data_IF_749081931274
#
_entry.id   IF_749081931274
#
_cell.length_a   1.000
_cell.length_b   1.000
_cell.length_c   1.000
_cell.angle_alpha   90.00
_cell.angle_beta   90.00
_cell.angle_gamma   90.00
#
_symmetry.space_group_name_H-M   'P 1'
#
loop_
_entity.id
_entity.type
_entity.pdbx_description
1 polymer ?
#
# COMPACT_ATOMS: atom_id res chain seq x y z
N UNK A 1 -35.01 -18.38 31.64
CA UNK A 1 -35.72 -17.50 30.68
C UNK A 1 -34.54 -16.54 30.76
N UNK A 2 -33.99 -16.35 29.85
CA UNK A 2 -33.14 -14.79 29.54
C UNK A 2 -34.13 -14.02 28.72
N UNK A 3 -34.04 -12.93 29.32
CA UNK A 3 -34.92 -11.58 29.09
C UNK A 3 -33.71 -10.88 27.99
N UNK A 4 -34.61 -11.23 26.82
CA UNK A 4 -34.25 -10.67 25.65
C UNK A 4 -33.81 -8.75 26.05
N UNK A 5 -33.22 -8.00 26.43
CA UNK A 5 -33.23 -7.02 26.43
C UNK A 5 -32.42 -6.00 25.40
N UNK A 6 -34.15 -5.32 24.74
CA UNK A 6 -33.63 -5.03 23.54
C UNK A 6 -32.75 -3.93 24.18
N UNK A 7 -31.17 -3.09 23.60
CA UNK A 7 -30.70 -2.35 23.58
C UNK A 7 -30.70 -1.25 22.68
N UNK A 8 -31.52 -0.50 23.45
CA UNK A 8 -31.50 0.96 22.52
C UNK A 8 -30.22 1.51 22.02
N UNK A 9 -30.34 1.36 20.77
CA UNK A 9 -28.73 2.23 19.91
C UNK A 9 -29.19 3.72 20.00
N UNK A 10 -28.68 4.41 20.44
CA UNK A 10 -28.83 5.92 20.39
C UNK A 10 -28.55 6.36 19.27
N UNK A 11 -29.22 6.51 18.06
CA UNK A 11 -29.14 7.33 17.14
C UNK A 11 -28.99 9.04 17.66
N UNK A 12 -28.80 9.21 17.04
CA UNK A 12 -28.56 11.09 17.23
C UNK A 12 -27.40 11.77 16.04
N UNK A 13 -28.33 13.14 16.40
CA UNK A 13 -27.86 13.80 14.75
C UNK A 13 -26.73 14.99 15.29
N UNK A 14 -25.66 15.25 14.88
CA UNK A 14 -24.34 15.97 15.31
C UNK A 14 -24.20 16.81 14.29
N UNK A 15 -23.69 17.90 14.41
CA UNK A 15 -23.18 19.30 13.27
C UNK A 15 -21.63 18.73 12.97
N UNK A 16 -21.33 18.22 11.82
CA UNK A 16 -20.09 17.67 10.88
C UNK A 16 -19.07 18.87 11.73
N UNK A 17 -19.47 20.11 11.84
CA UNK A 17 -18.31 20.77 12.58
C UNK A 17 -17.70 20.64 13.97
N UNK A 18 -18.86 20.31 14.59
CA UNK A 18 -18.19 19.52 15.96
C UNK A 18 -17.65 18.27 15.88
N UNK A 19 -17.52 17.47 14.93
CA UNK A 19 -16.64 16.12 15.08
C UNK A 19 -15.02 16.57 15.07
N UNK A 20 -14.21 15.74 15.63
CA UNK A 20 -12.95 16.05 15.57
C UNK A 20 -12.18 14.53 15.02
N UNK A 21 -11.44 14.73 14.64
CA UNK A 21 -10.82 13.14 14.17
C UNK A 21 -9.39 13.22 14.29
N UNK A 22 -9.32 11.55 15.19
CA UNK A 22 -7.93 11.84 16.13
C UNK A 22 -6.92 11.16 14.55
N UNK A 23 -6.15 12.24 14.78
CA UNK A 23 -4.27 12.05 14.17
C UNK A 23 -3.89 10.25 14.18
N UNK A 24 -3.89 10.04 12.52
CA UNK A 24 -3.09 8.63 13.13
C UNK A 24 -4.50 7.78 13.50
N UNK A 25 -5.40 8.06 14.19
CA UNK A 25 -6.27 6.58 14.73
C UNK A 25 -6.71 6.15 13.53
N UNK A 26 -7.39 6.39 12.45
CA UNK A 26 -7.44 5.55 11.42
C UNK A 26 -6.59 4.93 10.70
N UNK A 27 -6.38 4.09 9.85
CA UNK A 27 -5.57 3.49 9.01
C UNK A 27 -5.45 3.44 7.81
N UNK A 28 -6.73 4.24 7.37
CA UNK A 28 -6.86 4.61 5.93
C UNK A 28 -6.20 5.47 5.28
N UNK A 29 -5.76 5.21 4.19
CA UNK A 29 -4.69 5.71 2.91
C UNK A 29 -5.39 6.89 2.27
N UNK A 30 -6.54 5.77 1.10
CA UNK A 30 -7.19 6.57 0.12
C UNK A 30 -8.46 6.33 0.49
N UNK A 31 -9.47 7.36 0.55
CA UNK A 31 -10.69 7.84 0.79
C UNK A 31 -11.44 7.35 -0.34
N UNK A 32 -11.27 7.84 -0.99
CA UNK A 32 -12.24 7.68 -2.66
C UNK A 32 -13.10 8.41 -2.28
N UNK A 33 -13.44 9.71 -2.37
CA UNK A 33 -14.60 10.18 -1.75
C UNK A 33 -15.45 10.98 -3.03
N UNK A 34 -14.86 10.79 -4.33
CA UNK A 34 -15.33 11.79 -5.23
C UNK A 34 -17.25 11.50 -5.64
N UNK A 35 -17.26 10.00 -6.11
CA UNK A 35 -18.44 9.30 -5.80
C UNK A 35 -19.19 9.43 -4.12
N UNK A 36 -19.01 8.79 -3.38
CA UNK A 36 -19.58 9.32 -1.68
C UNK A 36 -20.00 10.82 -1.96
N UNK A 37 -19.12 11.67 -2.30
CA UNK A 37 -19.46 13.34 -2.25
C UNK A 37 -20.95 13.30 -3.00
N UNK A 38 -20.64 13.33 -4.29
CA UNK A 38 -22.07 13.28 -4.59
C UNK A 38 -23.23 12.61 -3.97
N UNK A 39 -23.15 11.47 -4.17
CA UNK A 39 -24.35 10.50 -3.26
C UNK A 39 -24.67 11.21 -2.07
N UNK A 40 -23.61 11.58 -1.10
CA UNK A 40 -24.01 12.39 0.05
C UNK A 40 -25.15 13.63 -0.13
N UNK A 41 -24.35 14.36 -0.93
CA UNK A 41 -24.87 15.71 -1.36
C UNK A 41 -26.58 15.36 -2.09
N UNK A 42 -26.99 14.17 -2.38
CA UNK A 42 -28.10 13.94 -3.06
C UNK A 42 -28.90 13.57 -2.61
N UNK A 43 -28.12 12.23 -1.49
CA UNK A 43 -28.98 11.78 -0.04
C UNK A 43 -29.12 11.59 1.03
N UNK A 44 -27.82 12.87 1.42
CA UNK A 44 -27.29 12.89 2.75
C UNK A 44 -26.64 11.59 3.18
N UNK A 45 -25.95 11.21 4.62
CA UNK A 45 -25.59 9.95 5.18
C UNK A 45 -26.48 9.27 5.68
N UNK A 46 -26.67 8.32 4.73
CA UNK A 46 -26.97 6.89 4.93
C UNK A 46 -27.08 6.34 6.17
N UNK A 47 -25.84 5.92 6.32
CA UNK A 47 -25.04 4.82 7.22
C UNK A 47 -24.62 5.92 8.55
N UNK A 48 -25.05 5.78 9.60
CA UNK A 48 -24.58 6.48 10.58
C UNK A 48 -23.20 6.10 10.74
N UNK A 49 -22.17 6.98 11.39
CA UNK A 49 -21.04 7.13 11.79
C UNK A 49 -20.90 7.00 13.35
N UNK A 50 -19.96 6.53 13.94
CA UNK A 50 -19.76 6.39 14.97
C UNK A 50 -18.78 7.12 15.78
N UNK A 51 -19.53 7.71 16.81
CA UNK A 51 -18.49 8.82 17.63
C UNK A 51 -18.28 8.32 19.44
N UNK A 52 -17.55 9.12 20.23
CA UNK A 52 -17.17 9.66 21.67
C UNK A 52 -17.60 11.04 22.03
N UNK A 53 -18.58 11.09 22.36
CA UNK A 53 -18.56 12.73 23.18
C UNK A 53 -17.77 12.64 23.85
N UNK A 54 -17.24 14.08 24.14
CA UNK A 54 -16.05 14.52 25.20
C UNK A 54 -16.41 16.11 24.84
N UNK A 55 -15.78 16.51 26.24
CA UNK A 55 -15.89 18.23 26.19
C UNK A 55 -14.65 18.64 25.92
N UNK A 56 -14.55 19.57 25.25
CA UNK A 56 -12.88 20.68 24.59
C UNK A 56 -12.49 21.67 26.19
N UNK A 57 -11.58 22.28 25.82
CA UNK A 57 -11.04 22.94 27.17
C UNK A 57 -11.83 24.03 27.45
N UNK A 58 -12.77 24.46 26.79
CA UNK A 58 -13.58 25.26 26.61
C UNK A 58 -14.85 25.10 26.98
N UNK A 59 -15.09 23.51 27.36
CA UNK A 59 -16.60 22.64 28.45
C UNK A 59 -17.34 22.75 26.81
N UNK A 60 -16.94 22.83 26.02
CA UNK A 60 -17.90 22.69 24.34
C UNK A 60 -18.11 21.30 24.35
N UNK A 61 -19.03 21.23 24.07
CA UNK A 61 -19.57 19.72 23.63
C UNK A 61 -18.66 19.56 22.29
N UNK A 62 -17.71 18.39 22.27
CA UNK A 62 -17.09 17.93 20.76
C UNK A 62 -17.56 16.04 20.84
N UNK A 63 -16.80 15.73 18.99
CA UNK A 63 -17.04 14.36 18.62
C UNK A 63 -16.41 13.24 18.58
N UNK A 64 -15.54 12.96 19.38
CA UNK A 64 -14.51 12.16 18.51
C UNK A 64 -14.88 11.03 17.66
N UNK A 65 -14.68 11.20 16.49
CA UNK A 65 -14.79 10.40 15.26
C UNK A 65 -14.06 8.91 15.64
N UNK A 66 -14.86 7.89 16.01
CA UNK A 66 -14.75 6.31 15.82
C UNK A 66 -14.57 5.50 14.28
N UNK A 67 -15.96 5.82 13.93
CA UNK A 67 -16.21 5.15 12.55
C UNK A 67 -16.49 5.91 11.49
N UNK A 68 -16.40 5.70 9.81
CA UNK A 68 -17.30 6.57 9.32
C UNK A 68 -16.10 7.82 8.66
N UNK A 69 -15.19 7.45 8.90
CA UNK A 69 -14.28 9.04 8.43
C UNK A 69 -14.45 9.24 6.92
N UNK A 70 -14.76 8.32 6.05
CA UNK A 70 -15.12 8.31 4.46
C UNK A 70 -16.21 9.50 4.31
N UNK A 71 -17.45 8.86 5.63
CA UNK A 71 -18.50 9.73 5.46
C UNK A 71 -18.18 11.05 5.91
N UNK A 72 -17.76 11.04 6.91
CA UNK A 72 -17.47 12.67 7.47
C UNK A 72 -16.70 13.28 6.67
N UNK A 73 -15.25 12.80 6.06
CA UNK A 73 -14.72 13.40 5.37
C UNK A 73 -15.33 13.98 3.59
N UNK A 74 -16.00 13.26 3.34
CA UNK A 74 -17.09 13.37 2.11
C UNK A 74 -18.25 14.31 2.34
N UNK A 75 -18.66 14.39 3.72
CA UNK A 75 -19.31 15.79 3.86
C UNK A 75 -18.84 16.59 4.35
N UNK A 76 -18.05 17.03 4.81
CA UNK A 76 -16.95 18.22 4.58
C UNK A 76 -16.56 18.69 3.52
N UNK A 77 -16.51 17.95 2.63
CA UNK A 77 -15.94 18.16 1.04
C UNK A 77 -17.35 18.60 0.44
N UNK A 78 -18.67 18.29 0.94
CA UNK A 78 -19.79 18.78 0.09
C UNK A 78 -20.61 19.97 0.92
N UNK A 79 -19.95 20.26 2.13
CA UNK A 79 -20.54 21.36 2.47
C UNK A 79 -19.65 22.10 2.02
N UNK A 80 -18.19 21.93 2.20
CA UNK A 80 -17.33 23.08 1.15
C UNK A 80 -17.98 23.50 0.06
N UNK A 81 -18.15 22.54 -0.63
CA UNK A 81 -18.73 22.84 -1.85
C UNK A 81 -20.63 23.29 -1.59
N UNK A 82 -20.60 23.76 -1.00
CA UNK A 82 -21.97 24.86 -0.68
C UNK A 82 -23.04 23.70 -1.12
N UNK A 83 -22.80 22.44 -0.01
CA UNK A 83 -24.48 21.81 0.38
C UNK A 83 -24.39 22.01 2.00
N UNK A 84 -26.08 22.17 1.96
CA UNK A 84 -26.67 22.78 3.46
C UNK A 84 -26.81 20.87 4.05
N UNK A 85 -25.90 20.45 4.66
CA UNK A 85 -25.65 19.46 5.87
C UNK A 85 -25.44 20.26 7.22
N UNK A 86 -26.86 20.48 7.60
CA UNK A 86 -26.94 20.65 9.12
C UNK A 86 -26.22 19.75 10.32
N UNK A 87 -26.61 18.45 9.95
CA UNK A 87 -26.22 17.58 10.61
C UNK A 87 -26.07 16.32 9.95
N UNK A 88 -25.01 15.28 10.66
CA UNK A 88 -24.66 13.56 10.04
C UNK A 88 -25.24 13.00 11.58
N UNK A 89 -26.11 12.32 10.94
CA UNK A 89 -26.86 10.84 11.87
C UNK A 89 -25.41 10.31 12.47
N UNK A 90 -25.41 9.92 13.44
CA UNK A 90 -24.04 9.30 14.68
C UNK A 90 -24.72 8.29 15.86
N UNK A 91 -23.95 7.25 15.66
CA UNK A 91 -24.33 6.14 17.29
C UNK A 91 -23.19 6.48 18.15
N UNK A 92 -23.50 6.68 19.21
CA UNK A 92 -22.52 6.35 20.72
C UNK A 92 -21.64 5.23 20.71
N UNK A 93 -20.08 5.14 20.23
CA UNK A 93 -19.64 4.51 20.62
C UNK A 93 -20.17 3.95 22.65
N UNK A 94 -19.70 2.35 22.64
CA UNK A 94 -19.99 2.23 24.22
C UNK A 94 -18.86 3.05 25.23
N UNK A 95 -19.31 3.62 26.21
CA UNK A 95 -18.60 4.76 27.32
C UNK A 95 -16.57 3.67 27.60
N UNK A 96 -16.82 2.42 28.07
CA UNK A 96 -15.88 1.63 28.15
C UNK A 96 -15.01 0.91 27.12
N UNK A 97 -15.18 1.57 25.36
CA UNK A 97 -14.35 0.82 24.55
C UNK A 97 -13.19 0.80 24.74
N UNK A 98 -12.48 0.18 24.89
CA UNK A 98 -10.84 -0.04 24.92
C UNK A 98 -10.44 -0.04 23.48
N UNK A 99 -8.85 0.42 23.39
CA UNK A 99 -8.05 0.68 22.13
C UNK A 99 -8.53 -0.20 21.06
N UNK A 100 -8.27 -1.66 21.67
CA UNK A 100 -8.05 -3.08 21.23
C UNK A 100 -9.75 -3.35 20.55
N UNK A 101 -10.80 -2.73 20.88
CA UNK A 101 -12.45 -3.07 20.59
C UNK A 101 -12.06 -1.71 19.27
N UNK A 102 -11.73 -0.69 19.39
CA UNK A 102 -12.42 0.21 18.52
C UNK A 102 -11.18 -0.35 17.04
N UNK A 103 -10.49 -0.80 17.67
CA UNK A 103 -9.54 -1.32 16.09
C UNK A 103 -10.38 -2.71 15.37
N UNK A 104 -10.65 -2.93 16.49
CA UNK A 104 -11.39 -3.79 15.83
C UNK A 104 -12.35 -3.98 14.97
N UNK A 105 -13.40 -3.34 15.51
CA UNK A 105 -14.61 -2.66 15.24
C UNK A 105 -14.18 -2.22 13.71
N UNK A 106 -13.34 -1.11 13.48
CA UNK A 106 -12.31 -0.63 12.27
C UNK A 106 -12.46 -1.54 11.34
N UNK A 107 -11.38 -2.87 11.52
CA UNK A 107 -11.32 -3.20 10.78
C UNK A 107 -12.21 -4.30 10.03
N UNK A 108 -13.53 -4.71 10.98
CA UNK A 108 -14.87 -5.42 10.82
C UNK A 108 -15.46 -4.90 10.10
N UNK A 109 -15.64 -3.33 10.39
CA UNK A 109 -16.86 -2.52 9.95
C UNK A 109 -17.21 -1.80 8.79
N UNK A 110 -15.43 -2.35 7.92
CA UNK A 110 -15.08 -1.84 6.56
C UNK A 110 -16.32 -2.15 5.24
N UNK A 111 -17.42 -2.02 5.87
CA UNK A 111 -18.22 -3.13 4.28
C UNK A 111 -18.10 -1.38 3.34
N UNK A 112 -17.80 -1.60 2.21
CA UNK A 112 -17.76 -1.47 0.91
C UNK A 112 -15.79 -0.85 0.56
N UNK A 113 -15.14 -0.83 1.06
CA UNK A 113 -13.77 -0.81 0.75
C UNK A 113 -13.09 -1.38 1.51
N UNK A 114 -12.66 -2.64 1.09
CA UNK A 114 -11.31 -3.41 2.24
C UNK A 114 -9.89 -2.19 2.25
N UNK A 115 -9.39 -2.86 3.68
CA UNK A 115 -8.57 -2.33 3.50
C UNK A 115 -7.29 -2.97 2.58
N UNK A 116 -6.66 -2.24 2.20
CA UNK A 116 -5.10 -2.32 1.00
C UNK A 116 -3.94 -3.50 2.38
N UNK A 117 -3.09 -4.30 1.67
CA UNK A 117 -2.39 -4.94 2.73
C UNK A 117 -1.65 -3.81 3.32
N UNK A 118 -1.11 -2.82 3.06
CA UNK A 118 -0.10 -1.80 3.51
C UNK A 118 -1.07 -1.29 4.60
N UNK A 119 -2.90 -1.05 4.56
CA UNK A 119 -3.81 -0.57 5.66
C UNK A 119 -3.50 -1.44 7.04
N UNK A 120 -3.59 -3.16 6.40
CA UNK A 120 -3.47 -3.68 7.46
C UNK A 120 -2.29 -4.42 8.03
N UNK A 121 -1.40 -3.74 7.60
CA UNK A 121 0.14 -3.78 7.93
C UNK A 121 0.20 -2.63 9.19
N UNK A 122 -0.18 -1.48 8.91
CA UNK A 122 -0.09 -0.24 9.99
C UNK A 122 -0.95 -1.06 11.28
N UNK A 123 -2.50 -1.21 10.89
CA UNK A 123 -3.68 -2.13 11.96
C UNK A 123 -2.86 -3.08 12.75
N UNK A 124 -2.39 -4.27 11.57
CA UNK A 124 -1.37 -5.10 12.86
C UNK A 124 -0.23 -5.05 13.57
N UNK A 125 0.98 -3.42 12.83
CA UNK A 125 2.09 -3.40 14.48
C UNK A 125 1.43 -2.49 15.34
N UNK A 126 0.41 -1.92 15.12
CA UNK A 126 -0.39 -1.68 16.78
C UNK A 126 -0.97 -2.62 17.46
N UNK A 127 -1.44 -3.47 16.85
CA UNK A 127 -1.64 -5.00 17.30
C UNK A 127 -0.32 -5.50 18.42
N UNK A 128 0.16 -5.53 18.01
CA UNK A 128 2.00 -6.02 18.41
C UNK A 128 2.41 -5.16 19.03
N UNK A 129 2.68 -3.70 19.10
CA UNK A 129 3.43 -2.50 19.45
C UNK A 129 2.71 -1.93 20.84
N UNK A 130 1.55 -1.52 20.45
CA UNK A 130 0.38 -1.37 21.70
C UNK A 130 0.01 -1.93 22.44
N UNK A 131 -0.36 -3.12 21.78
CA UNK A 131 -1.41 -4.11 22.84
C UNK A 131 -0.36 -5.67 22.62
N UNK A 132 0.85 -5.40 22.56
CA UNK A 132 1.46 -7.14 22.99
C UNK A 132 1.37 -8.29 22.25
N UNK A 133 0.22 -8.06 21.02
CA UNK A 133 0.02 -9.41 20.90
C UNK A 133 1.06 -10.18 19.41
N UNK A 134 1.03 -11.06 19.95
CA UNK A 134 1.96 -12.27 19.00
C UNK A 134 1.00 -12.06 17.62
N UNK A 135 1.90 -12.22 16.80
CA UNK A 135 1.42 -12.45 15.23
C UNK A 135 0.50 -13.56 15.11
N UNK A 136 0.48 -14.76 15.80
CA UNK A 136 -0.35 -15.43 15.66
C UNK A 136 -1.73 -15.47 16.39
N UNK A 137 -1.83 -14.63 17.47
CA UNK A 137 -2.94 -13.88 18.58
C UNK A 137 -3.80 -13.15 16.97
N UNK A 138 -3.30 -12.02 16.56
CA UNK A 138 -3.37 -11.11 15.84
C UNK A 138 -3.53 -12.19 14.54
N UNK A 139 -3.25 -13.17 14.05
CA UNK A 139 -3.66 -14.26 12.52
C UNK A 139 -5.28 -14.86 13.14
N UNK A 140 -5.05 -15.28 14.22
CA UNK A 140 -6.48 -15.97 14.81
C UNK A 140 -7.79 -14.97 15.27
N UNK A 141 -7.36 -13.97 15.74
CA UNK A 141 -8.12 -12.99 16.21
C UNK A 141 -8.98 -12.04 14.68
N UNK A 142 -8.03 -12.22 13.21
CA UNK A 142 -8.66 -11.41 12.29
C UNK A 142 -9.08 -12.49 11.25
N UNK A 143 -8.68 -13.87 12.07
CA UNK A 143 -9.22 -15.13 11.06
C UNK A 143 -8.48 -14.85 9.39
N UNK A 144 -7.16 -14.42 9.65
CA UNK A 144 -6.17 -14.49 8.48
C UNK A 144 -5.32 -15.54 9.04
N UNK A 145 -4.22 -15.46 7.71
CA UNK A 145 -2.85 -16.97 8.05
C UNK A 145 -2.00 -15.73 8.79
N UNK A 146 -0.73 -17.30 9.80
CA UNK A 146 0.66 -15.96 10.32
C UNK A 146 0.76 -15.48 9.28
N UNK A 147 1.06 -16.22 7.75
CA UNK A 147 1.45 -15.91 6.74
C UNK A 147 1.42 -14.28 5.89
N UNK A 148 -0.08 -14.70 6.14
CA UNK A 148 -0.35 -12.70 5.65
C UNK A 148 -0.16 -11.73 6.43
N UNK A 149 -0.19 -11.81 8.02
CA UNK A 149 0.23 -11.47 8.75
C UNK A 149 1.81 -11.04 8.93
N UNK A 150 2.45 -12.37 8.46
CA UNK A 150 4.05 -11.41 8.38
C UNK A 150 3.99 -10.41 7.29
N UNK A 151 3.44 -11.15 6.07
CA UNK A 151 3.28 -10.45 4.64
C UNK A 151 3.14 -9.07 4.90
N UNK A 152 2.07 -8.87 5.59
CA UNK A 152 1.83 -7.26 5.41
C UNK A 152 2.86 -6.53 6.32
N UNK A 153 3.44 -6.95 7.42
CA UNK A 153 3.85 -6.22 8.04
C UNK A 153 5.50 -6.18 7.96
N UNK A 154 5.80 -6.98 7.07
CA UNK A 154 7.04 -7.04 6.03
C UNK A 154 6.67 -5.56 5.10
N UNK A 155 5.85 -4.88 4.99
CA UNK A 155 6.02 -3.70 3.95
C UNK A 155 5.77 -2.42 5.04
N UNK A 156 6.06 -2.77 6.02
CA UNK A 156 6.72 -1.28 7.29
C UNK A 156 8.06 -1.23 7.71
N UNK A 157 9.02 -2.46 7.07
CA UNK A 157 10.06 -2.67 6.90
C UNK A 157 11.20 -1.76 5.50
N UNK A 158 10.30 -1.66 4.73
CA UNK A 158 10.82 -1.07 3.28
C UNK A 158 11.30 0.45 3.57
N UNK A 159 12.23 0.82 2.73
CA UNK A 159 13.09 1.79 2.78
C UNK A 159 11.40 3.11 2.97
N UNK A 160 11.62 4.27 3.58
CA UNK A 160 10.42 5.07 3.73
C UNK A 160 10.17 5.26 2.56
N UNK A 161 10.75 6.34 1.46
CA UNK A 161 10.67 6.11 0.15
C UNK A 161 9.74 5.29 -0.10
N UNK A 162 9.67 4.06 -0.32
CA UNK A 162 8.81 3.07 -1.08
C UNK A 162 7.11 2.79 -0.11
N UNK A 163 7.51 2.92 0.86
CA UNK A 163 6.39 3.26 1.96
C UNK A 163 5.65 4.42 1.23
N UNK A 164 6.12 5.71 1.33
CA UNK A 164 5.25 7.07 0.61
C UNK A 164 5.04 6.61 -0.43
N UNK A 165 5.88 6.19 -1.64
CA UNK A 165 4.72 6.09 -2.41
C UNK A 165 4.14 5.19 -2.74
N UNK A 166 3.95 3.95 -1.86
CA UNK A 166 2.22 3.21 -1.58
C UNK A 166 1.38 4.17 -1.11
N UNK A 167 1.76 5.16 -0.36
CA UNK A 167 1.43 5.87 0.57
C UNK A 167 0.74 6.51 -0.72
N UNK A 168 1.12 7.26 -1.78
CA UNK A 168 1.23 8.17 -2.42
C UNK A 168 -0.02 7.71 -3.62
N UNK A 169 -0.03 6.39 -3.91
CA UNK A 169 -0.55 5.34 -4.84
C UNK A 169 -0.04 5.59 -6.18
N UNK A 170 1.58 6.00 -5.99
CA UNK A 170 2.52 5.97 -7.36
C UNK A 170 3.14 4.77 -7.62
N UNK A 171 2.98 4.09 -6.34
CA UNK A 171 3.60 2.47 -6.37
C UNK A 171 2.78 1.35 -5.92
N UNK A 172 2.33 0.39 -6.52
CA UNK A 172 1.78 -1.06 -5.89
C UNK A 172 2.50 -1.54 -4.70
N UNK A 173 1.88 -1.94 -3.51
CA UNK A 173 2.17 -2.93 -2.77
C UNK A 173 3.15 -3.90 -3.67
N UNK A 174 2.50 -4.62 -4.43
CA UNK A 174 2.81 -5.88 -5.07
C UNK A 174 4.16 -5.46 -5.63
N UNK A 175 4.57 -4.39 -6.53
CA UNK A 175 5.59 -3.73 -7.18
C UNK A 175 7.14 -3.60 -6.35
N UNK A 176 6.32 -2.54 -5.09
CA UNK A 176 7.32 -1.93 -3.87
C UNK A 176 7.57 -3.68 -3.38
N UNK A 177 6.83 -4.87 -3.34
CA UNK A 177 7.52 -5.92 -2.73
C UNK A 177 8.50 -6.74 -4.02
N UNK A 178 8.32 -6.96 -5.21
CA UNK A 178 9.19 -7.13 -6.15
C UNK A 178 10.92 -6.22 -6.11
N UNK A 179 10.61 -5.33 -5.91
CA UNK A 179 11.60 -4.27 -5.43
C UNK A 179 12.65 -4.86 -4.38
N UNK A 180 11.69 -5.33 -3.36
CA UNK A 180 12.33 -5.82 -1.90
C UNK A 180 13.18 -6.91 -2.35
N UNK A 181 12.81 -7.78 -2.97
CA UNK A 181 12.93 -9.35 -3.10
C UNK A 181 14.31 -9.43 -4.06
N UNK A 182 14.02 -8.31 -5.22
CA UNK A 182 15.24 -8.68 -5.90
C UNK A 182 16.28 -7.30 -5.48
N UNK A 183 16.21 -6.37 -5.07
CA UNK A 183 17.11 -6.01 -4.02
C UNK A 183 17.53 -5.80 -2.72
N UNK A 184 18.98 -6.07 -2.34
CA UNK A 184 19.14 -6.24 -0.96
C UNK A 184 19.43 -4.70 -0.02
N UNK A 185 19.91 -4.09 -0.45
CA UNK A 185 19.99 -2.39 0.11
C UNK A 185 19.26 -1.70 -0.42
N UNK A 186 18.93 -1.14 1.23
CA UNK A 186 17.89 0.37 0.78
C UNK A 186 17.88 1.77 -0.04
N UNK A 187 19.54 1.14 -0.52
CA UNK A 187 19.82 2.57 -1.23
C UNK A 187 19.70 1.81 -2.99
N UNK A 188 19.48 0.75 -3.21
CA UNK A 188 18.79 0.04 -4.54
C UNK A 188 17.59 -0.06 -4.56
N UNK A 189 16.91 -0.34 -3.54
CA UNK A 189 15.64 -0.90 -3.68
C UNK A 189 15.07 1.14 -3.86
N UNK A 190 15.32 1.96 -3.76
CA UNK A 190 14.76 3.00 -3.42
C UNK A 190 15.03 4.19 -5.02
N UNK A 191 16.38 3.35 -5.50
CA UNK A 191 16.82 3.81 -6.66
C UNK A 191 15.99 3.27 -7.96
N UNK A 192 15.58 1.46 -7.38
CA UNK A 192 14.73 0.80 -8.27
C UNK A 192 13.10 1.97 -8.31
N UNK A 193 12.74 1.70 -6.96
CA UNK A 193 11.59 2.57 -7.01
C UNK A 193 11.63 4.00 -7.43
N UNK A 194 12.43 4.82 -7.84
CA UNK A 194 12.31 5.79 -8.50
C UNK A 194 12.64 5.47 -10.30
N UNK A 195 13.28 4.61 -10.52
CA UNK A 195 13.32 4.34 -12.05
C UNK A 195 11.50 3.74 -12.07
N UNK A 196 11.04 2.83 -11.45
CA UNK A 196 9.65 2.27 -11.54
C UNK A 196 8.55 3.26 -11.95
N UNK A 197 8.71 4.26 -10.77
CA UNK A 197 7.76 5.37 -10.90
C UNK A 197 7.56 6.61 -12.19
N UNK A 198 9.14 6.73 -12.18
CA UNK A 198 9.65 7.89 -13.48
C UNK A 198 8.84 6.99 -14.61
N UNK A 199 9.29 5.66 -15.23
CA UNK A 199 9.22 5.00 -16.20
C UNK A 199 7.29 4.67 -16.29
N UNK A 200 6.83 4.41 -15.05
CA UNK A 200 5.08 5.13 -15.41
C UNK A 200 4.64 6.02 -15.89
N UNK A 201 5.12 7.28 -15.50
CA UNK A 201 5.07 8.91 -15.37
C UNK A 201 5.17 8.55 -16.99
N UNK A 202 6.01 7.96 -17.83
CA UNK A 202 6.54 8.69 -19.12
C UNK A 202 5.57 7.89 -20.14
N UNK A 203 4.72 6.53 -19.26
CA UNK A 203 4.07 5.86 -19.90
C UNK A 203 2.08 6.35 -19.67
N UNK A 204 2.48 7.41 -19.03
CA UNK A 204 0.81 8.64 -18.69
C UNK A 204 0.30 7.46 -17.84
N UNK A 205 1.23 6.65 -17.10
CA UNK A 205 0.42 6.52 -15.89
C UNK A 205 0.98 6.97 -14.60
N UNK A 206 -0.76 6.69 -13.48
CA UNK A 206 -0.66 7.46 -12.19
C UNK A 206 0.32 6.42 -11.64
N UNK A 207 0.24 4.89 -11.74
CA UNK A 207 0.80 4.06 -10.53
C UNK A 207 1.85 3.26 -11.36
N UNK A 208 2.91 2.93 -10.65
CA UNK A 208 3.86 2.07 -11.17
C UNK A 208 3.56 0.54 -10.83
N UNK A 209 3.29 -0.17 -11.19
CA UNK A 209 3.18 -1.49 -11.24
C UNK A 209 4.35 -2.87 -11.47
N UNK A 210 4.24 -4.15 -11.26
CA UNK A 210 4.90 -4.93 -11.37
C UNK A 210 5.12 -4.93 -13.06
N UNK A 211 5.00 -4.37 -13.41
CA UNK A 211 4.96 -4.72 -14.94
C UNK A 211 6.60 -3.63 -15.36
N UNK A 212 6.44 -2.34 -15.08
CA UNK A 212 7.31 -1.78 -14.97
C UNK A 212 8.52 -2.03 -14.09
N UNK A 213 8.29 -2.55 -12.97
CA UNK A 213 9.58 -3.07 -12.54
C UNK A 213 10.22 -4.16 -13.00
N UNK A 214 9.32 -5.30 -13.40
CA UNK A 214 9.54 -6.17 -14.28
C UNK A 214 10.19 -6.46 -15.55
N UNK A 215 10.29 -5.30 -16.40
CA UNK A 215 10.76 -4.71 -17.66
C UNK A 215 12.45 -4.01 -17.16
N UNK A 216 12.33 -3.38 -16.30
CA UNK A 216 13.69 -3.31 -16.18
C UNK A 216 15.03 -4.45 -15.06
N UNK A 217 13.85 -4.69 -14.60
CA UNK A 217 14.50 -6.21 -13.78
C UNK A 217 15.09 -6.98 -14.66
N UNK A 218 14.38 -7.27 -15.98
CA UNK A 218 15.04 -8.29 -17.26
C UNK A 218 15.96 -7.39 -17.95
N UNK A 219 15.90 -6.78 -17.95
CA UNK A 219 17.07 -5.66 -18.73
C UNK A 219 18.34 -5.70 -17.97
N UNK A 220 18.59 -5.78 -16.78
CA UNK A 220 19.23 -5.47 -15.60
C UNK A 220 19.85 -6.99 -15.83
N UNK A 221 18.81 -8.44 -15.92
CA UNK A 221 19.87 -9.27 -16.06
C UNK A 221 19.93 -9.80 -16.94
N UNK A 222 19.32 -9.41 -18.04
CA UNK A 222 20.34 -9.40 -19.76
C UNK A 222 21.78 -8.56 -19.33
N UNK A 223 21.77 -7.49 -18.87
CA UNK A 223 23.07 -6.64 -19.09
C UNK A 223 23.94 -7.04 -18.16
N UNK A 224 23.72 -8.03 -16.96
CA UNK A 224 24.64 -8.85 -15.78
C UNK A 224 25.04 -9.93 -16.91
N UNK A 225 24.30 -10.49 -17.56
CA UNK A 225 24.52 -11.99 -18.47
C UNK A 225 25.68 -12.17 -19.15
N UNK A 226 25.17 -10.08 -20.06
CA UNK A 226 26.41 -10.29 -20.97
C UNK A 226 27.38 -9.24 -20.65
N UNK A 227 27.28 -8.84 -19.49
CA UNK A 227 28.69 -8.67 -18.70
C UNK A 227 29.12 -9.54 -18.34
N UNK A 228 28.75 -10.24 -17.82
CA UNK A 228 29.73 -11.72 -17.27
C UNK A 228 30.18 -12.56 -18.70
N UNK A 229 29.61 -12.55 -20.03
CA UNK A 229 30.07 -13.39 -20.49
C UNK A 229 31.26 -12.69 -21.78
N UNK A 230 30.87 -11.04 -22.25
CA UNK A 230 32.30 -10.85 -22.05
C UNK A 230 33.14 -10.88 -20.76
N UNK A 231 33.17 -11.01 -19.57
CA UNK A 231 34.21 -10.99 -19.21
C UNK A 231 35.11 -12.54 -19.52
N UNK A 232 34.16 -13.64 -19.92
CA UNK A 232 34.94 -15.01 -19.96
C UNK A 232 35.46 -14.65 -21.29
N UNK A 233 34.89 -14.52 -22.04
CA UNK A 233 35.55 -14.11 -23.60
C UNK A 233 36.82 -13.12 -23.24
N UNK A 234 36.72 -12.26 -22.62
CA UNK A 234 38.23 -11.58 -22.38
C UNK A 234 39.45 -12.44 -21.95
N UNK A 235 38.98 -13.34 -20.66
CA UNK A 235 39.44 -13.86 -19.85
C UNK A 235 40.03 -15.33 -21.00
N UNK A 236 39.65 -15.82 -21.88
CA UNK A 236 39.90 -16.85 -22.97
C UNK A 236 41.04 -15.79 -24.10
N UNK A 237 40.66 -14.72 -24.53
CA UNK A 237 41.47 -13.92 -25.26
C UNK A 237 42.47 -13.69 -24.54
N UNK A 238 43.99 -14.34 -24.78
CA UNK A 238 45.49 -14.00 -23.88
C UNK A 238 45.40 -12.73 -24.69
N UNK A 239 45.24 -11.48 -23.56
CA UNK A 239 45.82 -9.99 -23.72
C UNK A 239 46.12 -9.68 -25.04
N UNK A 240 46.31 -10.23 -26.45
CA UNK A 240 46.55 -9.29 -27.61
C UNK A 240 45.83 -9.82 -28.63
N UNK A 241 44.80 -9.95 -28.77
CA UNK A 241 43.80 -9.67 -29.99
C UNK A 241 42.65 -8.94 -29.72
N UNK A 242 42.32 -8.05 -30.41
CA UNK A 242 40.96 -7.18 -30.76
C UNK A 242 40.09 -8.07 -30.74
N UNK A 243 38.90 -7.17 -29.91
CA UNK A 243 37.90 -7.78 -29.96
C UNK A 243 37.30 -7.70 -30.89
N UNK A 244 36.96 -8.22 -31.40
CA UNK A 244 35.83 -8.26 -33.41
C UNK A 244 34.52 -7.70 -32.68
N UNK A 245 34.46 -6.51 -32.90
CA UNK A 245 33.45 -5.68 -32.24
C UNK A 245 32.15 -6.37 -33.50
N UNK A 246 32.11 -6.35 -34.58
CA UNK A 246 31.15 -7.23 -35.20
C UNK A 246 30.51 -8.63 -34.75
N UNK A 247 31.28 -9.61 -34.18
CA UNK A 247 31.07 -10.09 -33.10
C UNK A 247 30.40 -10.25 -32.10
N UNK A 248 30.41 -9.21 -30.78
CA UNK A 248 29.97 -8.94 -30.11
C UNK A 248 28.69 -8.07 -30.23
N UNK A 249 28.55 -7.02 -31.51
CA UNK A 249 27.06 -7.14 -32.09
C UNK A 249 26.57 -7.99 -32.60
N UNK A 250 26.87 -9.07 -33.24
CA UNK A 250 26.34 -9.96 -33.82
C UNK A 250 25.27 -10.73 -32.07
N UNK A 251 26.56 -11.13 -31.01
CA UNK A 251 25.93 -11.61 -30.03
C UNK A 251 25.39 -10.78 -29.00
N UNK A 252 25.34 -9.43 -29.54
CA UNK A 252 24.11 -8.45 -28.70
C UNK A 252 22.59 -8.87 -29.49
N UNK A 253 22.75 -8.63 -30.78
CA UNK A 253 21.80 -8.78 -31.75
C UNK A 253 20.94 -10.12 -31.73
N UNK A 254 21.62 -11.42 -31.58
CA UNK A 254 21.28 -12.37 -31.48
C UNK A 254 20.21 -13.19 -30.11
N UNK A 255 18.99 -12.95 -30.20
CA UNK A 255 17.63 -12.98 -28.73
C UNK A 255 18.02 -14.35 -28.72
N UNK A 256 19.42 -15.38 -29.41
CA UNK A 256 19.13 -16.20 -28.87
C UNK A 256 20.75 -17.01 -28.42
N UNK A 257 20.58 -17.59 -26.95
CA UNK A 257 21.35 -18.09 -25.48
C UNK A 257 22.78 -17.72 -26.73
N UNK A 258 23.92 -16.94 -25.92
CA UNK A 258 25.59 -16.52 -25.86
C UNK A 258 25.64 -18.02 -26.08
N UNK A 259 25.49 -19.24 -25.42
CA UNK A 259 25.96 -20.24 -25.54
C UNK A 259 25.83 -20.94 -26.84
N UNK A 260 25.00 -20.89 -27.54
CA UNK A 260 24.45 -21.29 -28.84
C UNK A 260 25.63 -20.33 -30.31
N UNK A 261 25.69 -18.80 -30.07
CA UNK A 261 27.21 -18.12 -30.30
C UNK A 261 28.81 -18.35 -29.86
N UNK A 262 29.01 -19.06 -28.83
CA UNK A 262 29.76 -19.77 -28.60
C UNK A 262 30.33 -20.86 -28.94
N UNK A 263 29.03 -21.38 -29.26
CA UNK A 263 29.19 -23.03 -29.82
C UNK A 263 29.54 -22.82 -31.51
N UNK A 264 28.72 -21.88 -32.19
CA UNK A 264 29.13 -21.91 -33.79
C UNK A 264 30.45 -21.14 -33.91
N UNK A 265 31.05 -20.19 -32.91
CA UNK A 265 32.34 -19.67 -32.97
C UNK A 265 33.60 -20.67 -32.99
N UNK A 266 33.42 -21.59 -31.40
CA UNK A 266 34.37 -23.12 -31.25
C UNK A 266 34.68 -23.53 -32.70
N UNK A 267 33.51 -23.77 -33.25
CA UNK A 267 33.06 -24.48 -35.36
C UNK A 267 33.88 -24.00 -35.53
N UNK A 268 33.96 -22.61 -35.82
CA UNK A 268 34.41 -21.72 -37.04
C UNK A 268 35.49 -21.82 -36.69
N UNK A 269 36.41 -21.54 -35.54
CA UNK A 269 37.61 -20.97 -35.31
C UNK A 269 38.93 -21.76 -35.29
N UNK A 270 38.55 -23.24 -36.01
CA UNK A 270 39.38 -24.51 -36.68
C UNK A 270 39.73 -24.28 -37.91
N UNK A 271 39.52 -23.12 -38.61
CA UNK A 271 40.26 -23.57 -39.96
C UNK A 271 41.91 -22.24 -40.04
#
# INVERSE_FOLDING_TARGET
METNTTKRTDLFKVDPRNIVVMEGFNVRIDFDLDELKEQIKAAGVLNPITVIPFKDEDGNEKYQLVDGERRYRATMLAIEEGADIPYIKALKAPKDSTPEQLYIEQMMRNEGKPFSEYECAIMFRRFKEELGYRQVQIADKFKKSPAFISKCLSLLNLPQYLQDQIVAGTLTVKAAREIANNYRSPQSQVKAAKKAVAEAQEQGKATASNKEVGGFLKEEREAKAISEALKKVWAYMDGERMVDIDLVARLLDQKGSLRKAMREYKKGGAK
#
